data_IF_030101678250
#
_entry.id   IF_030101678250
#
_cell.length_a   1.000
_cell.length_b   1.000
_cell.length_c   1.000
_cell.angle_alpha   90.00
_cell.angle_beta   90.00
_cell.angle_gamma   90.00
#
_symmetry.space_group_name_H-M   'P 1'
#
loop_
_entity.id
_entity.type
_entity.pdbx_description
1 polymer ?
#
# COMPACT_ATOMS: atom_id res chain seq x y z
N UNK A 1 38.99 -10.37 2.86
CA UNK A 1 39.17 -11.25 3.52
C UNK A 1 37.51 -11.46 3.29
N UNK A 2 36.81 -12.50 2.39
CA UNK A 2 35.53 -13.18 2.22
C UNK A 2 35.09 -13.43 3.31
N UNK A 3 34.25 -12.60 3.94
CA UNK A 3 32.99 -12.93 5.33
C UNK A 3 32.27 -14.36 5.20
N UNK A 4 32.43 -15.45 6.10
CA UNK A 4 31.32 -16.13 6.22
C UNK A 4 30.02 -15.72 6.05
N UNK A 5 30.11 -14.72 6.61
CA UNK A 5 28.60 -13.77 6.61
C UNK A 5 28.24 -13.32 5.10
N UNK A 6 28.59 -13.71 4.03
CA UNK A 6 28.51 -13.07 3.02
C UNK A 6 27.29 -14.16 1.99
N UNK A 7 27.58 -15.44 2.42
CA UNK A 7 27.00 -16.39 1.96
C UNK A 7 25.36 -16.30 2.22
N UNK A 8 24.94 -16.45 3.71
CA UNK A 8 23.38 -16.38 4.29
C UNK A 8 23.05 -15.15 3.50
N UNK A 9 23.77 -14.15 3.44
CA UNK A 9 23.21 -12.65 2.75
C UNK A 9 22.89 -12.98 1.76
N UNK A 10 24.35 -13.24 1.03
CA UNK A 10 23.69 -13.63 -0.63
C UNK A 10 22.62 -14.85 -1.08
N UNK A 11 22.04 -15.74 -0.17
CA UNK A 11 20.88 -16.52 -0.63
C UNK A 11 19.79 -15.79 0.42
N UNK A 12 19.74 -15.08 1.19
CA UNK A 12 18.34 -14.36 1.46
C UNK A 12 18.23 -13.07 0.95
N UNK A 13 19.37 -12.14 0.67
CA UNK A 13 18.96 -10.87 -0.10
C UNK A 13 19.56 -10.55 -1.34
N UNK A 14 19.67 -11.48 -2.12
CA UNK A 14 20.37 -11.44 -3.70
C UNK A 14 21.66 -10.75 -3.58
N UNK A 15 21.80 -10.36 -4.82
CA UNK A 15 23.15 -9.54 -5.38
C UNK A 15 22.72 -7.84 -5.28
N UNK A 16 22.88 -7.39 -4.52
CA UNK A 16 23.06 -5.95 -4.25
C UNK A 16 22.53 -5.14 -5.49
N UNK A 17 21.49 -5.03 -5.91
CA UNK A 17 21.61 -4.17 -7.28
C UNK A 17 22.06 -2.59 -6.94
N UNK A 18 23.02 -2.13 -7.73
CA UNK A 18 23.97 -1.03 -7.50
C UNK A 18 23.04 0.45 -8.93
N UNK A 19 23.26 1.26 -7.97
CA UNK A 19 22.12 2.36 -7.96
C UNK A 19 21.72 3.01 -9.09
N UNK A 20 22.98 2.38 -10.00
CA UNK A 20 23.46 3.17 -11.71
C UNK A 20 22.45 2.45 -12.43
N UNK A 21 21.77 1.37 -11.97
CA UNK A 21 21.14 0.43 -13.17
C UNK A 21 19.32 0.69 -12.09
N UNK A 22 18.92 1.49 -11.65
CA UNK A 22 17.53 1.61 -11.44
C UNK A 22 16.76 2.21 -12.69
N UNK A 23 17.50 2.98 -13.53
CA UNK A 23 16.35 3.88 -14.45
C UNK A 23 16.01 2.84 -15.55
N UNK A 24 16.42 1.33 -15.73
CA UNK A 24 16.35 0.26 -16.54
C UNK A 24 15.10 -0.67 -16.05
N UNK A 25 14.79 -0.19 -14.87
CA UNK A 25 13.63 -0.88 -13.97
C UNK A 25 12.25 -0.15 -14.25
N UNK A 26 11.78 0.80 -15.09
CA UNK A 26 10.57 1.41 -15.65
C UNK A 26 9.60 0.57 -16.72
N UNK A 27 8.95 0.22 -15.45
CA UNK A 27 7.98 -1.08 -16.00
C UNK A 27 7.00 -0.52 -17.26
N UNK A 28 7.08 -1.56 -18.35
CA UNK A 28 5.82 -1.37 -19.23
C UNK A 28 4.56 -0.74 -18.67
N UNK A 29 4.15 -0.15 -19.77
CA UNK A 29 2.78 0.46 -19.15
C UNK A 29 1.66 -0.49 -19.05
N UNK A 30 1.52 -1.80 -19.52
CA UNK A 30 0.79 -3.05 -19.57
C UNK A 30 1.23 -3.09 -18.46
N UNK A 31 2.24 -3.39 -17.98
CA UNK A 31 2.78 -4.16 -16.24
C UNK A 31 2.67 -3.64 -15.25
N UNK A 32 3.11 -2.13 -15.46
CA UNK A 32 2.41 -1.18 -13.79
C UNK A 32 1.05 -1.03 -14.23
N UNK A 33 0.16 -0.92 -14.89
CA UNK A 33 -0.85 -0.30 -14.86
C UNK A 33 -1.84 -1.60 -13.82
N UNK A 34 -1.67 -2.93 -14.20
CA UNK A 34 -2.28 -4.22 -12.61
C UNK A 34 -1.58 -4.07 -11.62
N UNK A 35 -0.39 -3.76 -11.34
CA UNK A 35 0.48 -3.72 -9.95
C UNK A 35 0.16 -2.57 -9.40
N UNK A 36 -0.03 -1.42 -9.95
CA UNK A 36 -0.27 -0.12 -9.39
C UNK A 36 -1.92 -0.07 -9.06
N UNK A 37 -2.72 -0.75 -10.03
CA UNK A 37 -4.03 -1.03 -9.46
C UNK A 37 -4.45 -2.23 -8.41
N UNK A 38 -3.18 -2.70 -8.50
CA UNK A 38 -3.82 -3.67 -7.18
C UNK A 38 -4.10 -2.99 -5.74
N UNK A 39 -3.40 -2.01 -5.39
CA UNK A 39 -3.49 -1.29 -4.32
C UNK A 39 -4.82 -1.20 -3.78
N UNK A 40 -5.78 -0.21 -4.92
CA UNK A 40 -6.79 0.35 -4.62
C UNK A 40 -7.97 -0.83 -4.89
N UNK A 41 -7.69 -1.98 -5.62
CA UNK A 41 -8.18 -3.03 -5.71
C UNK A 41 -8.39 -4.12 -4.35
N UNK A 42 -7.51 -3.59 -3.77
CA UNK A 42 -7.53 -4.61 -2.42
C UNK A 42 -8.20 -3.61 -1.30
N UNK A 43 -8.15 -2.97 -1.29
CA UNK A 43 -9.11 -1.42 -1.02
C UNK A 43 -10.84 -2.10 -0.82
N UNK A 44 -11.26 -2.92 -1.52
CA UNK A 44 -12.23 -3.00 -2.04
C UNK A 44 -12.74 -4.33 -1.39
N UNK A 45 -11.64 -5.35 -0.94
CA UNK A 45 -11.98 -6.09 -0.29
C UNK A 45 -11.96 -5.96 1.74
N UNK A 46 -11.69 -4.94 2.05
CA UNK A 46 -11.33 -4.22 3.23
C UNK A 46 -12.45 -3.32 3.91
N UNK A 47 -12.20 -2.30 2.95
CA UNK A 47 -13.11 -0.93 3.37
C UNK A 47 -14.75 -0.95 3.49
N UNK A 48 -15.76 -1.56 2.78
CA UNK A 48 -16.47 -1.88 2.79
C UNK A 48 -17.48 -2.23 4.08
N UNK A 49 -16.99 -3.16 5.05
CA UNK A 49 -17.23 -4.23 6.04
C UNK A 49 -17.02 -2.96 6.99
N UNK A 50 -15.51 -2.19 6.63
CA UNK A 50 -14.76 -1.51 7.98
C UNK A 50 -16.39 -0.05 7.94
N UNK A 51 -16.67 0.48 6.90
CA UNK A 51 -17.78 1.50 6.74
C UNK A 51 -19.21 0.56 7.58
N UNK A 52 -19.48 -0.21 7.30
CA UNK A 52 -20.42 -1.21 8.40
C UNK A 52 -20.27 -1.35 9.68
N UNK A 53 -18.89 -1.77 9.74
CA UNK A 53 -18.65 -1.32 11.41
C UNK A 53 -18.64 -0.54 12.15
N UNK A 54 -18.01 0.82 11.50
CA UNK A 54 -18.59 1.96 11.93
C UNK A 54 -19.79 2.55 12.22
N UNK A 55 -20.66 2.05 11.16
CA UNK A 55 -22.12 2.73 11.41
C UNK A 55 -22.97 1.97 12.25
N UNK A 56 -22.66 0.24 12.68
CA UNK A 56 -22.87 -0.06 14.00
C UNK A 56 -22.82 0.04 15.02
N UNK A 57 -21.89 1.04 14.95
CA UNK A 57 -21.63 1.68 16.28
C UNK A 57 -22.75 2.50 16.94
N UNK A 58 -23.29 3.58 15.41
CA UNK A 58 -23.77 4.65 15.67
C UNK A 58 -25.34 3.54 15.67
N UNK A 59 -25.25 2.52 15.51
CA UNK A 59 -27.08 1.80 15.54
C UNK A 59 -27.50 1.62 13.98
N UNK A 60 -28.09 0.20 13.99
CA UNK A 60 -28.60 -0.19 13.52
C UNK A 60 -29.65 0.99 12.36
N UNK A 61 -30.11 1.98 12.38
CA UNK A 61 -30.77 2.71 11.77
C UNK A 61 -30.14 3.66 10.86
N UNK A 62 -28.60 3.83 11.45
CA UNK A 62 -27.18 4.41 10.34
C UNK A 62 -26.98 3.81 9.16
N UNK A 63 -27.25 2.68 8.88
CA UNK A 63 -26.73 1.74 7.78
C UNK A 63 -27.60 2.14 6.30
N UNK A 64 -28.77 3.22 6.58
CA UNK A 64 -29.09 3.68 5.22
C UNK A 64 -28.22 4.88 5.12
N UNK A 65 -27.45 5.36 5.63
CA UNK A 65 -26.41 6.40 5.25
C UNK A 65 -25.34 5.68 4.18
N UNK A 66 -24.97 3.86 3.93
CA UNK A 66 -23.98 3.16 3.65
C UNK A 66 -23.93 4.08 1.81
N UNK A 67 -25.24 4.04 1.22
CA UNK A 67 -25.42 4.40 -0.03
C UNK A 67 -24.81 5.36 -0.22
N UNK A 68 -25.22 6.66 0.34
CA UNK A 68 -24.61 8.00 0.04
C UNK A 68 -23.05 8.14 0.70
N UNK A 69 -22.71 7.48 1.26
CA UNK A 69 -21.18 7.23 2.22
C UNK A 69 -20.22 6.87 0.75
N UNK A 70 -20.87 5.63 0.04
CA UNK A 70 -20.25 5.49 -1.09
C UNK A 70 -20.04 6.15 -2.08
N UNK A 71 -21.51 7.01 -2.42
CA UNK A 71 -21.70 7.47 -3.39
C UNK A 71 -20.40 8.88 -3.09
N UNK A 72 -20.50 9.76 -2.01
CA UNK A 72 -19.54 10.68 -1.52
C UNK A 72 -17.80 9.97 -1.67
N UNK A 73 -17.61 8.87 -1.38
CA UNK A 73 -16.41 8.40 -2.19
C UNK A 73 -16.39 8.20 -3.28
N UNK A 74 -17.31 7.84 -4.83
CA UNK A 74 -16.71 7.98 -5.73
C UNK A 74 -16.63 9.65 -6.43
N UNK A 75 -17.39 10.38 -5.55
CA UNK A 75 -17.15 11.67 -5.88
C UNK A 75 -15.76 11.62 -5.47
N UNK A 76 -15.40 11.57 -4.30
CA UNK A 76 -13.83 12.28 -3.47
C UNK A 76 -13.04 11.42 -4.46
N UNK A 77 -13.20 9.98 -5.31
CA UNK A 77 -12.47 9.59 -6.17
C UNK A 77 -12.21 10.33 -7.32
N UNK A 78 -12.75 10.59 -8.04
CA UNK A 78 -13.07 11.33 -9.38
C UNK A 78 -12.94 12.65 -9.22
N UNK A 79 -12.17 13.26 -7.95
CA UNK A 79 -11.74 14.63 -7.74
C UNK A 79 -9.87 14.19 -7.52
N UNK A 80 -9.84 13.12 -6.59
CA UNK A 80 -8.38 12.51 -6.51
C UNK A 80 -8.12 12.36 -8.04
N UNK A 81 -8.45 11.58 -8.66
CA UNK A 81 -8.13 11.14 -10.03
C UNK A 81 -7.79 12.17 -10.68
N UNK A 82 -9.04 13.60 -11.43
CA UNK A 82 -8.45 14.53 -11.69
C UNK A 82 -7.44 15.33 -11.58
N UNK A 83 -7.49 15.38 -9.91
CA UNK A 83 -5.84 16.25 -9.54
C UNK A 83 -4.68 15.38 -9.69
N UNK A 84 -4.55 14.13 -9.58
CA UNK A 84 -3.63 13.43 -10.22
C UNK A 84 -3.00 13.32 -11.47
N UNK A 85 -4.15 13.51 -12.42
CA UNK A 85 -3.89 13.95 -13.80
C UNK A 85 -3.33 15.11 -14.10
N UNK A 86 -3.53 16.07 -13.46
CA UNK A 86 -2.90 17.13 -13.22
C UNK A 86 -1.56 17.66 -13.02
N UNK A 87 -1.52 16.68 -12.03
CA UNK A 87 -0.15 16.83 -10.93
C UNK A 87 0.87 16.04 -12.04
N UNK A 88 0.48 14.55 -12.35
CA UNK A 88 1.64 14.18 -13.48
C UNK A 88 1.87 14.77 -15.16
N UNK A 89 0.90 15.93 -15.35
CA UNK A 89 1.17 16.43 -16.35
C UNK A 89 2.06 17.53 -16.37
N UNK A 90 2.33 18.13 -14.70
CA UNK A 90 2.99 19.19 -14.37
C UNK A 90 4.60 18.85 -13.69
N UNK A 91 4.19 17.97 -13.00
CA UNK A 91 5.95 17.31 -12.52
C UNK A 91 5.94 15.91 -13.36
N UNK A 92 6.32 15.88 -14.85
CA UNK A 92 6.92 14.65 -15.33
C UNK A 92 8.09 13.88 -14.93
N UNK A 93 8.74 14.72 -14.09
CA UNK A 93 10.12 13.90 -13.34
C UNK A 93 9.74 12.70 -12.20
N UNK A 94 8.83 12.70 -11.83
CA UNK A 94 8.22 11.46 -11.26
C UNK A 94 8.17 11.31 -9.32
N UNK A 95 8.89 12.31 -9.09
CA UNK A 95 9.16 12.36 -7.43
C UNK A 95 8.10 12.42 -6.91
N UNK A 96 6.73 12.60 -7.58
CA UNK A 96 5.36 12.33 -6.51
C UNK A 96 5.21 13.29 -5.40
N UNK A 97 3.83 13.39 -4.75
CA UNK A 97 3.87 14.13 -3.89
C UNK A 97 4.57 15.00 -3.00
N UNK A 98 5.77 14.22 -2.37
CA UNK A 98 6.81 14.54 -1.82
C UNK A 98 7.68 15.44 -2.62
N UNK A 99 8.04 15.20 -4.16
CA UNK A 99 8.69 16.64 -5.08
C UNK A 99 7.69 18.11 -4.98
N UNK A 100 6.22 17.69 -5.17
CA UNK A 100 5.14 18.56 -5.40
C UNK A 100 5.37 19.45 -4.04
N UNK A 101 5.24 19.19 -2.92
CA UNK A 101 5.35 19.51 -1.29
C UNK A 101 6.61 20.12 -1.13
N UNK A 102 7.54 19.40 -1.82
CA UNK A 102 9.03 20.55 -1.09
C UNK A 102 9.11 21.45 -2.34
N UNK A 103 8.58 21.48 -3.44
CA UNK A 103 9.27 22.15 -4.46
C UNK A 103 8.24 23.59 -4.27
N UNK A 104 7.05 23.69 -3.91
CA UNK A 104 5.95 24.65 -3.82
C UNK A 104 5.77 25.55 -2.31
N UNK A 105 6.35 24.31 -1.54
CA UNK A 105 5.87 24.78 0.37
C UNK A 105 7.03 24.67 1.02
N UNK A 106 8.21 24.01 0.47
CA UNK A 106 9.32 24.40 0.90
C UNK A 106 10.00 22.80 1.39
N UNK A 107 11.20 22.62 2.18
CA UNK A 107 11.73 21.62 2.58
C UNK A 107 10.80 21.02 3.68
N UNK A 108 10.05 21.68 4.59
CA UNK A 108 9.59 21.34 5.47
C UNK A 108 8.19 20.42 5.53
N UNK A 109 7.69 21.40 4.37
CA UNK A 109 6.33 19.87 3.80
C UNK A 109 6.69 18.96 3.26
N UNK A 110 7.23 19.04 2.57
CA UNK A 110 8.33 17.82 1.69
C UNK A 110 8.67 17.13 2.85
N UNK A 111 9.46 17.23 4.26
CA UNK A 111 9.44 16.14 5.19
C UNK A 111 8.44 15.94 5.71
N UNK A 112 7.07 16.71 5.95
CA UNK A 112 5.99 15.91 6.27
C UNK A 112 5.30 15.01 5.67
N UNK A 113 5.85 15.28 4.23
CA UNK A 113 4.95 14.61 3.03
C UNK A 113 6.03 13.23 2.99
N UNK A 114 6.84 12.92 3.00
CA UNK A 114 7.74 11.95 3.54
C UNK A 114 7.75 11.00 4.60
N UNK A 115 7.38 11.66 5.61
CA UNK A 115 6.89 11.04 7.06
C UNK A 115 5.65 10.47 7.07
N UNK A 116 4.81 10.98 6.35
CA UNK A 116 3.88 10.67 5.72
C UNK A 116 3.80 8.95 5.50
N UNK A 117 4.21 9.25 3.89
CA UNK A 117 4.27 8.24 2.81
C UNK A 117 5.20 6.70 3.64
N UNK A 118 5.93 7.19 4.29
CA UNK A 118 6.91 6.33 5.26
C UNK A 118 5.79 5.24 6.02
N UNK A 119 4.58 6.02 6.86
CA UNK A 119 3.69 5.89 7.55
C UNK A 119 2.58 4.56 6.72
N UNK A 120 1.99 5.39 5.93
CA UNK A 120 1.09 5.18 4.74
C UNK A 120 1.50 3.80 4.29
N UNK A 121 2.74 3.88 3.49
CA UNK A 121 3.43 2.48 2.98
C UNK A 121 3.57 1.45 4.35
N UNK A 122 3.94 1.34 5.53
CA UNK A 122 3.94 0.84 6.84
C UNK A 122 2.02 0.23 6.93
N UNK A 123 1.25 0.96 7.07
CA UNK A 123 0.26 0.85 7.36
C UNK A 123 -0.56 -0.27 6.24
N UNK A 124 -0.39 0.36 4.65
CA UNK A 124 -0.77 -0.52 3.43
C UNK A 124 -0.42 -1.81 3.94
N UNK A 125 0.46 -2.24 4.24
CA UNK A 125 0.88 -3.56 4.19
C UNK A 125 0.10 -4.21 5.24
N UNK A 126 0.12 -3.12 6.89
CA UNK A 126 -0.27 -3.94 7.80
C UNK A 126 -1.75 -4.37 7.83
N UNK A 127 -2.46 -3.65 6.71
CA UNK A 127 -4.18 -3.81 6.86
C UNK A 127 -3.96 -4.83 5.88
N UNK A 128 -3.17 -4.54 4.59
CA UNK A 128 -3.43 -5.66 3.34
C UNK A 128 -3.34 -7.27 4.22
N UNK A 129 -2.46 -7.34 4.78
CA UNK A 129 -1.88 -8.77 5.24
C UNK A 129 -3.48 -8.82 6.40
N UNK A 130 -3.57 -7.86 7.19
CA UNK A 130 -4.80 -8.16 7.92
C UNK A 130 -6.09 -8.93 7.68
N UNK A 131 -6.55 -7.86 6.83
CA UNK A 131 -7.99 -8.16 5.69
C UNK A 131 -7.76 -9.57 5.23
N UNK A 132 -6.10 -9.65 4.81
CA UNK A 132 -6.17 -10.81 3.97
C UNK A 132 -6.02 -12.23 4.76
N UNK A 133 -5.68 -12.61 5.63
CA UNK A 133 -5.68 -13.23 7.02
C UNK A 133 -6.70 -13.17 7.63
N UNK A 134 -8.00 -12.32 7.64
CA UNK A 134 -9.18 -12.57 8.08
C UNK A 134 -10.02 -13.30 7.28
N UNK A 135 -9.91 -12.91 5.59
CA UNK A 135 -10.70 -13.91 4.78
C UNK A 135 -10.12 -15.00 4.53
N UNK A 136 -8.85 -15.45 4.51
CA UNK A 136 -8.57 -16.59 4.68
C UNK A 136 -9.24 -17.15 5.89
N UNK A 137 -9.08 -17.16 6.93
CA UNK A 137 -9.86 -17.89 8.38
C UNK A 137 -11.40 -17.83 7.63
N UNK A 138 -11.41 -17.32 7.30
CA UNK A 138 -13.26 -18.03 7.06
C UNK A 138 -13.27 -18.92 5.94
N UNK A 139 -11.93 -19.76 5.36
CA UNK A 139 -12.11 -20.90 4.85
C UNK A 139 -10.98 -21.87 5.35
N UNK A 140 -10.27 -21.29 6.51
CA UNK A 140 -8.81 -22.71 6.70
C UNK A 140 -9.36 -22.09 8.85
N UNK A 141 -10.06 -22.70 9.54
CA UNK A 141 -10.16 -22.83 11.02
C UNK A 141 -8.43 -22.66 11.66
N UNK A 142 -7.77 -23.56 11.30
CA UNK A 142 -6.16 -22.79 11.82
C UNK A 142 -6.40 -21.58 11.60
N UNK A 143 -6.24 -20.61 10.34
CA UNK A 143 -5.87 -19.35 10.19
C UNK A 143 -5.99 -18.85 11.69
N UNK A 144 -7.82 -18.63 11.89
CA UNK A 144 -8.83 -18.24 12.63
C UNK A 144 -8.17 -18.18 14.25
N UNK A 145 -7.42 -19.41 14.70
CA UNK A 145 -7.18 -19.51 15.79
C UNK A 145 -5.48 -18.56 15.95
N UNK A 146 -4.91 -18.83 14.65
CA UNK A 146 -3.35 -18.07 14.91
C UNK A 146 -3.83 -17.33 13.90
N UNK A 147 -4.18 -16.18 14.24
CA UNK A 147 -4.11 -15.15 13.26
C UNK A 147 -2.61 -13.99 13.07
N UNK A 148 -2.61 -13.85 14.15
CA UNK A 148 -1.72 -12.72 14.18
C UNK A 148 -0.06 -13.41 13.87
N UNK A 149 -0.22 -14.99 14.37
CA UNK A 149 1.56 -15.70 13.75
C UNK A 149 1.24 -15.96 12.06
N UNK A 150 -0.48 -16.30 11.54
CA UNK A 150 0.04 -16.38 10.72
C UNK A 150 0.01 -15.02 9.39
N UNK A 151 -0.22 -14.27 9.67
CA UNK A 151 -0.15 -12.43 9.68
C UNK A 151 1.39 -12.14 9.74
N UNK A 152 1.60 -12.72 11.07
CA UNK A 152 3.81 -12.33 10.95
C UNK A 152 4.46 -12.86 10.07
N UNK A 153 3.94 -14.50 9.74
CA UNK A 153 4.15 -15.34 9.12
C UNK A 153 4.46 -15.05 7.60
N UNK A 154 3.55 -14.34 6.59
CA UNK A 154 2.89 -13.43 5.67
C UNK A 154 3.82 -12.59 5.13
N UNK A 155 4.08 -11.85 6.49
CA UNK A 155 4.93 -10.54 6.31
C UNK A 155 6.15 -10.81 6.22
N UNK A 156 6.91 -11.90 6.67
CA UNK A 156 8.18 -12.19 6.63
C UNK A 156 8.51 -12.71 5.74
N UNK A 157 7.47 -13.87 4.78
CA UNK A 157 7.87 -14.45 3.74
C UNK A 157 8.01 -13.68 2.36
N UNK A 158 6.54 -12.59 2.58
CA UNK A 158 7.08 -11.21 1.55
C UNK A 158 7.71 -10.20 1.72
N UNK A 159 8.88 -10.07 2.87
CA UNK A 159 9.97 -9.69 3.36
C UNK A 159 11.10 -10.32 2.52
N UNK A 160 11.01 -11.98 2.71
CA UNK A 160 12.21 -12.55 2.06
C UNK A 160 12.15 -12.64 0.37
N UNK A 161 10.60 -12.81 0.26
CA UNK A 161 10.49 -12.78 -1.82
C UNK A 161 11.16 -11.30 -1.83
N UNK A 162 10.69 -10.57 -1.21
CA UNK A 162 11.13 -8.60 -2.00
C UNK A 162 12.41 -8.56 -1.62
N UNK A 163 13.34 -9.24 -0.55
CA UNK A 163 15.07 -8.82 -0.47
C UNK A 163 15.60 -9.65 -1.67
N UNK A 164 14.86 -10.50 -2.46
CA UNK A 164 15.43 -10.94 -3.57
C UNK A 164 15.47 -11.01 -4.82
#
# INVERSE_FOLDING_TARGET
>A
MSKLTDLPKRILIGRALRSDKLGETLLSKRIALPVFASDPLSSVAYAPGEVLLVLSVAGLSAYHFSPWIALAVVVLMFTVVASYRQNVHAYPSGGGDYEVANTNLGPKAGLTVASALLVDYVLTVAVSISSGIENLGSAIPFVVEHKVACAVGVIVLLTVMNLR
#
